data_IF_304276643473
#
_entry.id   IF_304276643473
#
_cell.length_a   1.000
_cell.length_b   1.000
_cell.length_c   1.000
_cell.angle_alpha   90.00
_cell.angle_beta   90.00
_cell.angle_gamma   90.00
#
_symmetry.space_group_name_H-M   'P 1'
#
loop_
_entity.id
_entity.type
_entity.pdbx_description
1 polymer ?
#
# COMPACT_ATOMS: atom_id res chain seq x y z
N UNK A 1 -62.25 29.37 38.60
CA UNK A 1 -61.13 29.18 39.18
C UNK A 1 -59.99 27.99 38.61
N UNK A 2 -58.90 27.97 38.11
CA UNK A 2 -58.68 29.36 37.25
C UNK A 2 -57.61 29.97 38.01
N UNK A 3 -56.44 30.12 38.02
CA UNK A 3 -55.76 30.05 36.69
C UNK A 3 -53.91 30.76 37.56
N UNK A 4 -53.28 30.02 36.92
CA UNK A 4 -52.52 29.74 35.71
C UNK A 4 -51.20 28.27 36.37
N UNK A 5 -50.86 28.18 35.15
CA UNK A 5 -49.23 27.38 34.99
C UNK A 5 -48.42 28.08 34.11
N UNK A 6 -47.62 28.92 33.63
CA UNK A 6 -47.17 29.20 32.22
C UNK A 6 -46.71 27.92 31.78
N UNK A 7 -46.76 28.25 30.07
CA UNK A 7 -46.61 27.50 29.23
C UNK A 7 -44.71 27.76 28.73
N UNK A 8 -43.78 26.92 29.70
CA UNK A 8 -42.51 27.65 29.43
C UNK A 8 -41.84 26.73 27.94
N UNK A 9 -41.46 27.60 26.86
CA UNK A 9 -41.20 27.58 26.11
C UNK A 9 -39.45 26.69 26.24
N UNK A 10 -39.86 25.43 25.60
CA UNK A 10 -38.17 25.05 25.63
C UNK A 10 -38.04 25.77 23.98
N UNK A 11 -36.95 25.99 24.17
CA UNK A 11 -36.12 26.58 22.99
C UNK A 11 -35.20 25.16 22.48
N UNK A 12 -35.74 24.61 21.29
CA UNK A 12 -34.90 23.83 20.67
C UNK A 12 -33.61 23.80 20.44
N UNK A 13 -33.10 23.14 21.19
CA UNK A 13 -31.35 23.33 21.12
C UNK A 13 -30.48 23.66 20.06
N UNK A 14 -29.92 24.62 19.55
CA UNK A 14 -29.04 24.42 18.36
C UNK A 14 -28.03 23.65 18.10
N UNK A 15 -27.19 23.11 19.20
CA UNK A 15 -26.65 21.90 19.21
C UNK A 15 -26.82 20.64 18.63
N UNK A 16 -28.25 20.15 18.30
CA UNK A 16 -28.89 19.22 17.41
C UNK A 16 -28.83 19.39 16.18
N UNK A 17 -28.63 20.40 15.25
CA UNK A 17 -28.58 20.71 14.19
C UNK A 17 -27.92 20.30 13.60
N UNK A 18 -26.39 20.94 14.12
CA UNK A 18 -24.68 20.79 13.90
C UNK A 18 -24.74 19.23 13.72
N UNK A 19 -24.61 18.48 14.60
CA UNK A 19 -24.38 16.91 14.70
C UNK A 19 -25.49 16.49 14.00
N UNK A 20 -26.48 16.56 13.14
CA UNK A 20 -27.27 16.36 12.16
C UNK A 20 -26.53 16.34 10.55
N UNK A 21 -25.72 17.69 10.89
CA UNK A 21 -25.19 17.42 9.09
C UNK A 21 -23.71 16.51 9.41
N UNK A 22 -23.13 16.82 10.50
CA UNK A 22 -21.47 15.87 10.17
C UNK A 22 -22.07 14.48 9.35
N UNK A 23 -22.78 13.98 10.37
CA UNK A 23 -22.86 12.37 10.17
C UNK A 23 -23.43 12.07 8.83
N UNK A 24 -24.18 13.24 8.05
CA UNK A 24 -24.44 13.63 6.35
C UNK A 24 -23.45 13.52 5.59
N UNK A 25 -22.36 14.01 5.89
CA UNK A 25 -20.98 13.92 5.27
C UNK A 25 -20.21 12.43 5.29
N UNK A 26 -19.33 12.00 6.72
CA UNK A 26 -19.20 10.95 6.92
C UNK A 26 -19.65 9.72 6.18
N UNK A 27 -21.12 9.42 5.64
CA UNK A 27 -21.65 8.65 5.47
C UNK A 27 -21.73 8.47 3.62
N UNK A 28 -21.17 9.50 3.13
CA UNK A 28 -20.89 9.46 1.79
C UNK A 28 -19.65 9.88 1.03
N UNK A 29 -18.41 9.57 1.38
CA UNK A 29 -16.67 9.04 0.73
C UNK A 29 -16.38 7.58 0.76
N UNK A 30 -17.57 6.95 1.80
CA UNK A 30 -16.78 5.27 1.88
C UNK A 30 -17.67 4.91 0.36
N UNK A 31 -18.49 5.15 -0.18
CA UNK A 31 -19.16 4.22 -1.70
C UNK A 31 -18.34 5.31 -2.75
N UNK A 32 -17.24 5.29 -3.30
CA UNK A 32 -16.52 5.22 -4.26
C UNK A 32 -15.44 4.91 -4.48
N UNK A 33 -15.67 3.42 -5.75
CA UNK A 33 -15.06 2.78 -6.18
C UNK A 33 -14.22 1.46 -5.48
N UNK A 34 -14.78 0.69 -5.58
CA UNK A 34 -14.14 -0.57 -5.02
C UNK A 34 -13.77 -1.17 -6.33
N UNK A 35 -12.68 -0.39 -7.48
CA UNK A 35 -12.35 -0.98 -8.29
C UNK A 35 -11.44 -2.17 -8.35
N UNK A 36 -12.48 -3.15 -8.13
CA UNK A 36 -11.17 -4.19 -7.56
C UNK A 36 -9.53 -4.96 -8.74
N UNK A 37 -8.96 -4.59 -7.77
CA UNK A 37 -7.10 -4.97 -8.39
C UNK A 37 -7.53 -6.33 -8.58
N UNK A 38 -6.59 -6.69 -9.39
CA UNK A 38 -6.35 -8.18 -9.25
C UNK A 38 -6.14 -8.87 -8.36
N UNK A 39 -5.89 -9.35 -7.89
CA UNK A 39 -5.51 -9.98 -6.56
C UNK A 39 -3.96 -10.82 -6.92
N UNK A 40 -3.27 -10.31 -7.01
CA UNK A 40 -1.63 -10.18 -7.60
C UNK A 40 -1.44 -10.72 -6.71
N UNK A 41 -0.42 -11.47 -6.44
CA UNK A 41 0.53 -12.38 -4.85
C UNK A 41 1.68 -12.87 -5.44
N UNK A 42 3.04 -12.28 -4.94
CA UNK A 42 3.95 -12.92 -4.82
C UNK A 42 4.44 -13.69 -3.46
N UNK A 43 4.56 -14.79 -4.28
CA UNK A 43 5.02 -16.05 -3.48
C UNK A 43 6.46 -16.65 -3.77
N UNK A 44 7.25 -17.02 -2.60
CA UNK A 44 8.74 -17.66 -2.63
C UNK A 44 8.80 -18.74 -3.79
N UNK A 45 9.57 -18.58 -4.66
CA UNK A 45 9.54 -19.81 -5.57
C UNK A 45 9.65 -21.02 -5.19
N UNK A 46 10.52 -21.15 -3.63
CA UNK A 46 11.01 -21.98 -3.02
C UNK A 46 9.80 -23.39 -2.40
N UNK A 47 9.18 -22.20 -1.52
CA UNK A 47 7.80 -23.36 -0.91
C UNK A 47 6.70 -22.62 -0.95
N UNK A 48 6.88 -21.96 -2.33
CA UNK A 48 5.32 -21.38 -2.80
C UNK A 48 4.11 -21.08 -1.75
N UNK A 49 4.38 -20.56 -0.59
CA UNK A 49 3.84 -19.77 0.28
C UNK A 49 4.02 -18.03 0.17
N UNK A 50 2.77 -17.14 0.22
CA UNK A 50 2.09 -15.80 0.17
C UNK A 50 3.60 -15.34 0.94
N UNK A 51 4.02 -13.91 0.11
CA UNK A 51 5.22 -12.85 0.84
C UNK A 51 4.68 -11.78 0.64
N UNK A 52 4.10 -11.07 -0.37
CA UNK A 52 3.34 -9.80 -0.09
C UNK A 52 2.25 -9.75 -1.42
N UNK A 53 1.90 -8.83 -1.63
CA UNK A 53 0.68 -8.63 -2.78
C UNK A 53 0.96 -7.59 -3.65
N UNK A 54 0.42 -6.95 -4.94
CA UNK A 54 0.32 -5.85 -5.11
C UNK A 54 0.27 -4.19 -4.88
N UNK A 55 -0.34 -4.55 -3.52
CA UNK A 55 -0.45 -3.14 -2.63
C UNK A 55 0.85 -3.35 -1.72
N UNK A 56 1.63 -4.10 -1.41
CA UNK A 56 2.87 -3.86 -0.57
C UNK A 56 4.20 -3.95 -1.75
N UNK A 57 3.93 -3.21 -2.52
CA UNK A 57 5.09 -2.75 -3.45
C UNK A 57 5.23 -1.26 -3.80
N UNK A 58 6.38 -1.02 -3.73
CA UNK A 58 6.04 0.56 -4.00
C UNK A 58 5.95 1.30 -5.49
N UNK A 59 4.90 2.18 -4.96
CA UNK A 59 4.76 3.08 -6.22
C UNK A 59 5.24 3.53 -7.00
N UNK A 60 6.65 4.07 -6.94
CA UNK A 60 7.35 5.08 -7.73
C UNK A 60 8.09 4.11 -8.25
N UNK A 61 8.47 2.94 -7.98
CA UNK A 61 9.36 2.04 -8.93
C UNK A 61 8.43 0.67 -9.40
N UNK A 62 7.34 0.23 -9.13
CA UNK A 62 6.58 -0.17 -9.39
C UNK A 62 5.61 0.31 -9.96
N UNK A 63 5.49 0.68 -11.26
CA UNK A 63 4.68 1.68 -11.73
C UNK A 63 3.19 0.97 -12.96
N UNK A 64 3.01 -0.03 -12.43
CA UNK A 64 2.35 -0.92 -12.41
C UNK A 64 0.60 -0.06 -11.76
N UNK A 65 1.08 0.31 -10.51
CA UNK A 65 0.46 0.89 -9.66
C UNK A 65 -0.35 2.62 -10.65
N UNK A 66 0.90 3.18 -11.13
CA UNK A 66 0.63 4.33 -11.78
C UNK A 66 -0.51 4.59 -13.08
N UNK A 67 -1.55 3.34 -12.93
CA UNK A 67 -2.49 3.49 -13.73
C UNK A 67 -3.64 3.77 -13.19
N UNK A 68 -3.73 3.00 -11.79
CA UNK A 68 -5.21 3.39 -10.94
C UNK A 68 -5.37 4.79 -10.36
N UNK A 69 -4.16 5.56 -9.65
CA UNK A 69 -4.51 6.56 -9.01
C UNK A 69 -3.74 7.51 -10.25
N UNK A 70 -4.70 7.58 -11.02
CA UNK A 70 -4.70 8.62 -12.03
C UNK A 70 -4.93 10.51 -11.68
N UNK A 71 -4.58 10.98 -11.02
CA UNK A 71 -4.24 12.40 -10.21
C UNK A 71 -2.99 13.00 -10.06
N UNK A 72 -2.89 14.40 -9.83
CA UNK A 72 -1.96 15.18 -9.30
C UNK A 72 -0.42 14.90 -9.20
N UNK A 73 -0.01 15.59 -10.61
CA UNK A 73 1.35 16.46 -11.01
C UNK A 73 2.36 15.51 -11.04
N UNK A 74 2.90 15.81 -12.58
CA UNK A 74 3.95 16.52 -12.89
C UNK A 74 5.68 15.69 -12.41
N UNK A 75 6.05 15.50 -13.96
CA UNK A 75 7.71 15.21 -14.13
C UNK A 75 8.74 14.31 -13.53
N UNK A 76 8.33 13.52 -13.91
CA UNK A 76 10.03 12.63 -14.55
C UNK A 76 9.34 11.24 -15.89
N UNK A 77 9.25 12.09 -16.58
CA UNK A 77 8.94 11.00 -18.37
C UNK A 77 9.91 10.34 -18.41
N UNK A 78 11.11 10.07 -17.40
CA UNK A 78 12.47 8.93 -17.79
C UNK A 78 11.12 7.95 -18.06
N UNK A 79 10.98 7.19 -19.64
CA UNK A 79 10.97 5.58 -20.20
C UNK A 79 11.35 4.74 -19.26
N UNK A 80 10.45 4.48 -17.93
CA UNK A 80 11.61 3.16 -17.15
C UNK A 80 11.21 2.04 -18.07
N UNK A 81 11.64 1.52 -18.37
CA UNK A 81 11.89 0.15 -18.98
C UNK A 81 11.57 -1.04 -18.16
N UNK A 82 10.18 -0.84 -16.99
CA UNK A 82 9.84 -2.01 -16.16
C UNK A 82 10.20 -3.45 -16.90
N UNK A 83 9.97 -3.51 -17.82
CA UNK A 83 10.04 -4.94 -18.34
C UNK A 83 12.10 -5.56 -18.18
N UNK A 84 12.81 -4.73 -17.88
CA UNK A 84 13.90 -4.78 -17.77
C UNK A 84 14.38 -4.74 -16.36
N UNK A 85 13.41 -4.06 -15.39
CA UNK A 85 13.44 -4.51 -13.90
C UNK A 85 13.70 -5.97 -13.53
N UNK A 86 14.67 -6.36 -12.81
CA UNK A 86 14.96 -8.10 -12.37
C UNK A 86 14.77 -8.14 -10.88
N UNK A 87 14.23 -7.15 -10.23
CA UNK A 87 13.59 -7.06 -8.73
C UNK A 87 12.25 -6.73 -8.57
N UNK A 88 11.56 -6.75 -7.82
CA UNK A 88 10.70 -6.47 -6.77
C UNK A 88 10.84 -5.25 -6.31
N UNK A 89 10.63 -3.98 -5.72
CA UNK A 89 10.34 -2.86 -4.78
C UNK A 89 9.76 -3.07 -3.40
N UNK A 90 9.61 -3.69 -2.50
CA UNK A 90 8.31 -3.76 -1.76
C UNK A 90 8.28 -2.45 -0.78
N UNK A 91 7.36 -2.10 -0.13
CA UNK A 91 6.90 -0.77 0.93
C UNK A 91 7.88 -0.81 2.35
N UNK A 92 8.12 -0.02 2.72
CA UNK A 92 8.73 0.22 4.12
C UNK A 92 7.96 -1.42 5.21
N UNK A 93 6.88 -1.38 5.57
CA UNK A 93 6.04 -1.89 6.08
C UNK A 93 6.50 -3.41 5.85
N UNK A 94 5.90 -4.02 4.90
CA UNK A 94 5.87 -5.60 4.37
C UNK A 94 7.68 -5.63 4.28
N UNK A 95 8.85 -4.58 3.86
CA UNK A 95 10.23 -4.79 3.92
C UNK A 95 10.18 -5.18 5.46
N UNK A 96 10.40 -4.44 6.72
CA UNK A 96 10.49 -4.66 7.73
C UNK A 96 9.73 -6.04 8.26
N UNK A 97 8.43 -6.33 7.70
CA UNK A 97 7.82 -7.45 8.31
C UNK A 97 8.71 -8.96 7.94
N UNK A 98 9.27 -8.60 6.66
CA UNK A 98 10.17 -10.12 5.65
C UNK A 98 11.55 -9.95 6.28
N UNK A 99 11.90 -8.79 6.68
CA UNK A 99 13.14 -8.38 7.36
C UNK A 99 13.42 -7.92 9.27
N UNK A 100 12.93 -9.35 9.96
CA UNK A 100 13.03 -8.51 11.16
C UNK A 100 13.81 -7.78 11.85
N UNK A 101 14.83 -8.20 11.80
CA UNK A 101 16.89 -7.99 11.89
C UNK A 101 16.92 -6.88 11.87
N UNK A 102 15.98 -6.25 10.83
CA UNK A 102 16.74 -4.90 10.17
C UNK A 102 16.79 -2.89 11.31
N UNK A 103 17.92 -2.92 11.53
CA UNK A 103 18.68 -2.76 12.54
C UNK A 103 18.42 -1.18 11.24
N UNK A 104 18.44 0.37 11.75
CA UNK A 104 18.57 1.29 11.01
C UNK A 104 20.30 1.41 11.01
N UNK A 105 21.33 0.72 12.01
CA UNK A 105 22.68 0.98 12.48
C UNK A 105 23.63 -0.19 10.86
N UNK A 106 22.31 -1.19 10.86
CA UNK A 106 23.08 -1.84 9.80
C UNK A 106 22.99 -1.55 8.50
N UNK A 107 23.63 -1.27 7.33
CA UNK A 107 23.11 -0.36 6.19
C UNK A 107 22.49 -1.35 5.05
N UNK A 108 23.29 -2.48 6.09
CA UNK A 108 22.77 -3.65 4.48
C UNK A 108 22.26 -4.85 5.22
N UNK A 109 21.25 -5.81 4.76
CA UNK A 109 20.71 -7.09 5.26
C UNK A 109 20.28 -7.81 4.52
N UNK A 110 19.98 -9.16 5.08
CA UNK A 110 19.46 -10.36 4.04
C UNK A 110 18.17 -10.32 4.04
N UNK A 111 16.58 -10.41 3.20
CA UNK A 111 15.20 -10.62 3.58
C UNK A 111 15.51 -12.17 3.11
N UNK A 112 14.88 -12.65 3.71
CA UNK A 112 14.54 -14.47 3.61
C UNK A 112 13.56 -15.05 4.09
N UNK A 113 12.95 -15.55 3.04
CA UNK A 113 11.23 -16.18 3.01
C UNK A 113 11.18 -16.96 4.79
N UNK A 114 10.02 -16.11 5.75
CA UNK A 114 9.62 -16.44 6.94
C UNK A 114 9.69 -17.94 6.77
N UNK A 115 9.14 -18.64 5.96
CA UNK A 115 8.58 -19.64 6.04
C UNK A 115 9.76 -21.14 5.59
N UNK A 116 10.86 -20.85 4.86
CA UNK A 116 11.96 -21.63 4.16
C UNK A 116 13.38 -21.19 3.96
N UNK A 117 13.46 -20.08 4.78
CA UNK A 117 14.52 -19.23 5.24
C UNK A 117 15.67 -19.00 3.81
N UNK A 118 14.67 -19.49 2.85
CA UNK A 118 15.52 -18.71 1.34
C UNK A 118 16.01 -17.73 1.34
N UNK A 119 17.03 -17.13 0.76
CA UNK A 119 17.16 -15.86 0.45
C UNK A 119 16.31 -14.86 -0.78
N UNK A 120 15.79 -14.19 -0.45
CA UNK A 120 14.60 -13.35 -1.69
C UNK A 120 15.20 -12.12 -2.16
N UNK A 121 16.15 -11.46 -1.24
CA UNK A 121 16.58 -10.45 -1.80
C UNK A 121 17.79 -9.90 -0.66
N UNK A 122 16.92 -8.47 -0.62
CA UNK A 122 18.02 -7.65 0.09
C UNK A 122 17.74 -6.38 0.71
N UNK A 123 17.48 -5.89 2.13
CA UNK A 123 17.51 -4.36 2.45
C UNK A 123 18.96 -3.34 2.57
N UNK A 124 19.04 -2.51 1.59
CA UNK A 124 19.74 -1.50 2.07
C UNK A 124 19.12 0.19 2.32
N UNK A 125 19.40 0.05 3.70
CA UNK A 125 18.70 1.86 3.77
C UNK A 125 18.89 2.91 3.81
N UNK A 126 20.94 2.83 3.03
CA UNK A 126 20.74 3.84 2.03
C UNK A 126 20.36 4.50 0.63
N UNK A 127 19.28 3.35 0.46
CA UNK A 127 19.23 2.94 -0.90
C UNK A 127 20.02 2.46 -2.08
N UNK A 128 19.55 1.73 -3.05
CA UNK A 128 20.39 1.05 -3.71
C UNK A 128 19.64 1.39 -5.71
N UNK A 129 20.34 1.67 -6.72
CA UNK A 129 19.69 1.72 -7.98
C UNK A 129 19.44 0.23 -8.42
N UNK A 130 18.07 0.16 -9.28
CA UNK A 130 17.57 -0.97 -10.01
C UNK A 130 18.42 -0.90 -11.63
N UNK A 131 18.56 -1.56 -11.67
CA UNK A 131 18.80 -2.42 -13.38
C UNK A 131 18.35 -1.33 -14.53
N UNK A 132 17.09 -0.67 -14.22
CA UNK A 132 16.09 0.10 -15.09
C UNK A 132 16.77 1.44 -14.71
N UNK A 133 17.47 1.65 -13.97
CA UNK A 133 18.53 2.70 -13.84
C UNK A 133 17.62 3.80 -12.34
N UNK A 134 16.35 3.56 -11.78
CA UNK A 134 15.53 4.19 -11.19
C UNK A 134 16.66 3.88 -9.73
N UNK A 135 16.90 4.82 -8.81
CA UNK A 135 16.99 4.64 -7.42
C UNK A 135 16.05 4.79 -6.80
N UNK A 136 15.76 3.69 -5.50
CA UNK A 136 14.91 3.73 -4.20
C UNK A 136 15.80 4.11 -2.99
N UNK A 137 15.27 4.25 -2.34
CA UNK A 137 15.23 4.66 -0.79
C UNK A 137 14.11 4.51 0.25
N UNK A 138 14.38 4.00 1.26
CA UNK A 138 14.94 2.52 1.52
C UNK A 138 14.86 1.44 0.43
N UNK A 139 15.58 0.50 0.21
CA UNK A 139 15.53 -0.50 -0.79
C UNK A 139 15.15 -1.96 0.02
N UNK A 140 14.08 -2.16 0.21
CA UNK A 140 13.77 -3.24 0.04
C UNK A 140 13.15 -4.19 -0.97
N UNK A 141 14.78 -4.93 -1.56
CA UNK A 141 15.08 -5.52 -3.02
C UNK A 141 14.13 -6.67 -2.62
N UNK A 142 13.29 -7.27 -3.87
CA UNK A 142 13.10 -8.99 -4.05
C UNK A 142 13.61 -9.18 -5.24
N UNK A 143 14.69 -10.22 -5.51
CA UNK A 143 14.94 -10.95 -6.75
C UNK A 143 13.37 -11.37 -7.45
N UNK A 144 13.26 -10.86 -8.74
CA UNK A 144 11.79 -11.62 -9.29
C UNK A 144 12.41 -13.32 -9.53
N UNK A 145 13.66 -13.96 -9.90
CA UNK A 145 13.84 -14.91 -9.87
C UNK A 145 14.05 -15.74 -8.46
N UNK A 146 13.43 -15.30 -7.51
CA UNK A 146 13.25 -15.89 -6.23
C UNK A 146 11.70 -15.51 -5.70
N UNK A 147 10.82 -14.89 -6.39
CA UNK A 147 9.55 -15.12 -6.07
C UNK A 147 8.36 -15.14 -7.44
N UNK A 148 7.18 -16.19 -7.38
CA UNK A 148 5.97 -16.25 -8.26
C UNK A 148 5.48 -15.13 -8.57
N UNK A 149 4.91 -14.47 -9.16
CA UNK A 149 3.76 -13.60 -9.72
C UNK A 149 2.61 -14.47 -10.06
N UNK A 150 1.72 -14.63 -8.66
CA UNK A 150 0.34 -15.15 -9.92
C UNK A 150 -0.48 -14.23 -9.82
N UNK A 151 -1.16 -14.61 -10.84
CA UNK A 151 -2.41 -13.67 -11.08
C UNK A 151 -3.59 -14.59 -10.99
N UNK A 152 -5.02 -13.67 -10.48
CA UNK A 152 -6.34 -14.66 -10.05
C UNK A 152 -6.05 -14.85 -12.27
N UNK A 153 -7.15 -16.45 -12.09
CA UNK A 153 -7.26 -16.45 -13.89
C UNK A 153 -9.20 -16.08 -13.98
N UNK A 154 -8.52 -14.85 -14.72
CA UNK A 154 -9.92 -14.63 -15.15
C UNK A 154 -10.69 -15.41 -16.19
N UNK A 155 -11.65 -16.14 -16.04
CA UNK A 155 -12.11 -16.76 -17.27
C UNK A 155 -13.17 -15.70 -17.80
N UNK A 156 -13.01 -15.69 -18.87
CA UNK A 156 -14.02 -14.78 -20.18
C UNK A 156 -15.07 -15.24 -21.17
#
# INVERSE_FOLDING_TARGET
MEQEKAVRFQEEDPLQEEQKEEQIEESKEEETLTEKFPDIKYTCGKCRKVLFRVEDLETEHNSYIKKFNASTTKTFNSEINHTKCTSWFINEDKGLALCPEATSGNNSEKINCPHCKAKLGCLVWSGAQCSCGRYTCPAFQIHKSKVDEIKPIVFG
#
